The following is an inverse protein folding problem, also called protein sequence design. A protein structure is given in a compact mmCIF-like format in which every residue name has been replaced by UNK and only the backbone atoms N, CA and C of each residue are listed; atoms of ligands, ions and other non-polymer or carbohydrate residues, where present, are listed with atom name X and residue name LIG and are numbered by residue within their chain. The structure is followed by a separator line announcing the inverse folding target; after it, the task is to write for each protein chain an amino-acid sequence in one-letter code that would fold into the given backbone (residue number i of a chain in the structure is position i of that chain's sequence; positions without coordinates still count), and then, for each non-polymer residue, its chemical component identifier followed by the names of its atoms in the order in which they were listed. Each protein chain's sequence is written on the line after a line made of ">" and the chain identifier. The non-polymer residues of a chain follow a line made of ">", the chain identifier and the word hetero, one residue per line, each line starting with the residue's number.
data_IF_819663272931
#
_entry.id   IF_819663272931
#
_cell.length_a   1.000
_cell.length_b   1.000
_cell.length_c   1.000
_cell.angle_alpha   90.00
_cell.angle_beta   90.00
_cell.angle_gamma   90.00
#
_symmetry.space_group_name_H-M   'P 1'
#
loop_
_entity.id
_entity.type
_entity.pdbx_description
1 polymer ?
#
# COMPACT_ATOMS: atom_id res chain seq x y z
N UNK A 1 17.51 1.95 -9.26
CA UNK A 1 16.51 1.22 -9.93
C UNK A 1 15.95 1.99 -10.83
N UNK A 2 14.97 1.75 -12.21
CA UNK A 2 14.87 2.98 -13.55
C UNK A 2 13.80 2.95 -12.77
N UNK A 3 13.00 4.08 -13.17
CA UNK A 3 11.42 4.76 -12.51
C UNK A 3 10.26 3.89 -12.95
N UNK A 4 10.61 2.89 -14.37
CA UNK A 4 10.00 2.29 -15.17
C UNK A 4 9.82 0.89 -14.70
N UNK A 5 8.81 -0.03 -14.88
CA UNK A 5 8.67 -1.18 -14.54
C UNK A 5 8.69 -1.87 -16.20
N UNK A 6 9.47 -3.39 -16.71
CA UNK A 6 9.65 -3.64 -17.82
C UNK A 6 9.05 -5.06 -17.86
N UNK A 7 8.69 -5.54 -18.99
CA UNK A 7 8.44 -7.04 -19.28
C UNK A 7 8.67 -7.22 -20.65
N UNK A 8 8.82 -8.44 -21.39
CA UNK A 8 9.02 -8.52 -22.59
C UNK A 8 8.49 -7.42 -23.97
N UNK A 9 6.93 -6.90 -23.90
CA UNK A 9 6.42 -6.11 -24.50
C UNK A 9 5.55 -5.20 -24.09
N UNK A 10 6.16 -4.44 -22.58
CA UNK A 10 5.36 -3.70 -21.91
C UNK A 10 6.71 -3.43 -20.89
N UNK A 11 5.97 -1.86 -21.10
CA UNK A 11 7.12 -0.97 -20.32
C UNK A 11 5.68 0.06 -19.61
N UNK A 12 5.86 0.26 -18.06
CA UNK A 12 4.73 1.14 -16.81
C UNK A 12 5.37 1.40 -16.05
N UNK A 13 4.67 2.73 -15.81
CA UNK A 13 4.95 3.21 -14.26
C UNK A 13 3.78 4.13 -13.71
N UNK A 14 2.74 2.81 -12.99
CA UNK A 14 1.98 3.22 -11.86
C UNK A 14 1.80 3.59 -10.22
N UNK A 15 1.54 4.74 -10.25
CA UNK A 15 1.38 5.04 -8.79
C UNK A 15 -0.05 5.70 -8.79
N UNK A 16 -0.29 5.44 -7.30
CA UNK A 16 -1.59 5.73 -6.89
C UNK A 16 -1.59 6.80 -5.58
N UNK A 17 -2.67 7.53 -5.34
CA UNK A 17 -2.53 7.68 -4.10
C UNK A 17 -4.21 7.23 -3.40
N UNK A 18 -4.02 5.99 -2.80
CA UNK A 18 -5.09 5.69 -2.22
C UNK A 18 -5.12 5.69 -0.55
N UNK A 19 -6.27 6.70 -0.13
CA UNK A 19 -6.84 6.71 1.16
C UNK A 19 -8.52 6.17 1.52
N UNK A 20 -8.10 5.85 3.09
CA UNK A 20 -9.42 5.20 3.08
C UNK A 20 -9.86 6.21 4.68
N UNK A 21 -10.61 5.48 5.38
CA UNK A 21 -11.26 6.27 7.02
C UNK A 21 -11.74 4.69 7.63
N UNK A 22 -11.66 4.32 8.97
CA UNK A 22 -12.22 3.70 9.93
C UNK A 22 -13.85 4.12 9.49
N UNK A 23 -14.68 2.98 9.96
CA UNK A 23 -15.98 3.26 10.35
C UNK A 23 -16.58 4.32 11.26
N UNK A 24 -17.36 4.86 10.01
CA UNK A 24 -17.89 6.24 11.25
C UNK A 24 -16.65 7.32 11.61
N UNK A 25 -15.65 7.06 11.07
CA UNK A 25 -14.09 8.21 11.20
C UNK A 25 -14.14 8.41 12.94
N UNK A 26 -13.88 6.88 13.32
CA UNK A 26 -13.04 7.10 14.61
C UNK A 26 -12.02 7.13 14.78
N UNK A 27 -11.49 7.81 15.51
CA UNK A 27 -9.42 8.68 15.36
C UNK A 27 -9.14 7.35 15.98
N UNK A 28 -9.42 5.91 15.77
CA UNK A 28 -8.80 4.63 16.54
C UNK A 28 -7.75 3.99 16.00
N UNK A 29 -6.91 4.82 15.33
CA UNK A 29 -5.77 4.50 14.45
C UNK A 29 -4.44 5.12 15.43
N UNK A 30 -4.31 4.98 16.16
CA UNK A 30 -3.17 4.94 17.75
C UNK A 30 -2.69 4.15 18.11
N UNK A 31 -1.10 4.11 18.17
CA UNK A 31 -0.31 3.34 19.31
C UNK A 31 -0.43 1.70 18.55
N UNK A 32 -0.38 1.00 19.38
CA UNK A 32 -0.44 -0.45 18.72
C UNK A 32 -1.22 -0.66 17.71
N UNK A 33 -2.44 -0.21 17.58
CA UNK A 33 -3.95 -0.30 16.30
C UNK A 33 -3.17 -0.01 15.08
N UNK A 34 -2.03 1.47 15.18
CA UNK A 34 -2.01 2.02 13.63
C UNK A 34 -0.83 1.25 13.56
N UNK A 35 0.13 0.83 14.38
CA UNK A 35 1.34 -0.35 14.18
C UNK A 35 0.78 -1.30 13.19
N UNK A 36 0.07 -2.53 14.03
CA UNK A 36 -0.67 -3.40 13.26
C UNK A 36 -1.42 -3.07 11.97
N UNK A 37 -1.78 -2.38 11.92
CA UNK A 37 -2.85 -1.77 10.70
C UNK A 37 -1.32 -2.09 9.25
N UNK A 38 -0.53 -0.62 9.82
CA UNK A 38 0.52 -0.60 8.71
C UNK A 38 1.17 -2.17 8.23
N UNK A 39 1.74 -2.59 9.26
CA UNK A 39 2.56 -3.62 8.97
C UNK A 39 1.35 -5.16 8.32
N UNK A 40 0.00 -5.39 8.57
CA UNK A 40 -1.10 -6.07 8.00
C UNK A 40 -0.67 -5.19 6.33
N UNK A 41 -0.69 -3.65 6.25
CA UNK A 41 -1.08 -3.50 4.87
C UNK A 41 0.26 -3.56 3.76
N UNK A 42 1.31 -3.34 4.87
CA UNK A 42 2.74 -3.80 4.22
C UNK A 42 3.02 -5.08 3.66
N UNK A 43 2.26 -6.68 4.82
CA UNK A 43 2.48 -7.69 4.38
C UNK A 43 2.00 -8.04 3.04
N UNK A 44 0.31 -7.49 2.99
CA UNK A 44 -0.43 -7.61 2.48
C UNK A 44 0.17 -7.30 0.70
N UNK A 45 0.37 -5.84 0.80
CA UNK A 45 0.89 -5.04 -0.45
C UNK A 45 1.95 -5.96 -1.15
N UNK A 46 3.88 -6.36 0.04
CA UNK A 46 4.12 -7.16 -0.71
C UNK A 46 4.01 -8.60 -0.95
N UNK A 47 2.97 -8.98 -0.74
CA UNK A 47 2.29 -10.88 -1.13
C UNK A 47 1.91 -10.13 -2.53
N UNK A 48 1.07 -9.36 -2.51
CA UNK A 48 0.12 -8.79 -4.10
C UNK A 48 1.34 -8.91 -5.14
N UNK A 49 2.45 -8.12 -4.71
CA UNK A 49 3.86 -7.85 -5.98
C UNK A 49 3.25 -5.94 -5.94
N UNK A 50 2.68 -5.21 -5.01
CA UNK A 50 3.09 -4.10 -4.89
C UNK A 50 3.85 -3.56 -4.05
N UNK A 51 4.69 -2.45 -4.49
CA UNK A 51 5.75 -2.08 -3.85
C UNK A 51 5.00 -0.79 -3.15
#
# INVERSE_FOLDING_TARGET
>A
MSRFKKLSQTIWHCQYHIVWTPKYRYKILKGKIADEVENCVRAFSAQQGAE
#
